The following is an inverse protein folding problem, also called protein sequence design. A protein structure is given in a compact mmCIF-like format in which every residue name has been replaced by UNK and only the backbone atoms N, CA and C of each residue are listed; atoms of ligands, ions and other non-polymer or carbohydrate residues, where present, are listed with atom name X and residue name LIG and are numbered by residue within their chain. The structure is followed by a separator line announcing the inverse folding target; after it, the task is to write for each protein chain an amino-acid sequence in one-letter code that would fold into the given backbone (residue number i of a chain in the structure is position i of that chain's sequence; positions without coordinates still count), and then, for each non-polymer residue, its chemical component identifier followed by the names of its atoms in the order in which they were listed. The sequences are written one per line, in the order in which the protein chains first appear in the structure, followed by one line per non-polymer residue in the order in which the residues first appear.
data_IF_305479317933
#
_entry.id   IF_305479317933
#
_cell.length_a   1.000
_cell.length_b   1.000
_cell.length_c   1.000
_cell.angle_alpha   90.00
_cell.angle_beta   90.00
_cell.angle_gamma   90.00
#
_symmetry.space_group_name_H-M   'P 1'
#
loop_
_entity.id
_entity.type
_entity.pdbx_description
1 polymer ?
#
# COMPACT_ATOMS: atom_id res chain seq x y z
N UNK A 1 -10.03 -0.62 8.75
CA UNK A 1 -9.42 0.99 8.92
C UNK A 1 -8.50 0.72 8.09
N UNK A 2 -7.66 -0.63 7.77
CA UNK A 2 -6.25 -0.82 6.65
C UNK A 2 -7.38 -0.34 5.15
N UNK A 3 -8.02 -0.98 4.80
CA UNK A 3 -8.70 -0.45 3.40
C UNK A 3 -9.30 0.36 3.25
N UNK A 4 -9.73 1.35 4.40
CA UNK A 4 -9.65 2.75 4.04
C UNK A 4 -8.47 3.82 4.08
N UNK A 5 -7.78 3.40 5.01
CA UNK A 5 -6.18 3.91 4.74
C UNK A 5 -5.64 3.89 3.06
N UNK A 6 -5.92 2.21 2.98
CA UNK A 6 -5.16 2.14 1.31
C UNK A 6 -6.25 3.27 0.65
N UNK A 7 -7.33 3.12 0.58
CA UNK A 7 -7.94 3.88 -0.27
C UNK A 7 -7.52 5.59 -0.34
N UNK A 8 -7.56 6.07 1.21
CA UNK A 8 -6.84 7.29 0.95
C UNK A 8 -5.60 7.52 0.58
N UNK A 9 -4.50 6.53 0.52
CA UNK A 9 -2.83 6.43 0.14
C UNK A 9 -3.64 6.51 -1.12
N UNK A 10 -4.45 5.88 -2.05
CA UNK A 10 -4.78 5.73 -3.52
C UNK A 10 -5.33 7.15 -3.57
N UNK A 11 -5.88 7.35 -2.90
CA UNK A 11 -6.58 8.81 -3.66
C UNK A 11 -5.90 10.06 -3.47
N UNK A 12 -4.47 9.33 -2.78
CA UNK A 12 -3.52 10.45 -2.59
C UNK A 12 -3.68 11.91 -1.50
N UNK A 13 -4.84 11.66 -0.63
CA UNK A 13 -4.96 11.90 0.60
C UNK A 13 -4.46 12.00 1.96
N UNK A 14 -3.50 10.78 1.78
CA UNK A 14 -2.76 10.65 2.75
C UNK A 14 -1.28 9.33 2.56
N UNK A 15 -0.18 9.77 3.12
CA UNK A 15 1.20 9.00 3.22
C UNK A 15 0.79 7.74 3.48
N UNK A 16 1.58 6.71 3.26
CA UNK A 16 1.89 5.23 3.60
C UNK A 16 2.94 5.77 4.60
N UNK A 17 3.97 6.79 5.03
CA UNK A 17 4.84 7.02 5.82
C UNK A 17 4.13 6.99 7.29
N UNK A 18 2.53 8.12 6.83
CA UNK A 18 2.40 8.41 8.31
C UNK A 18 1.14 7.31 8.65
N UNK A 19 0.94 6.44 8.02
CA UNK A 19 -0.09 5.36 8.32
C UNK A 19 0.95 4.79 9.92
N UNK A 20 0.16 4.38 10.85
CA UNK A 20 0.11 3.77 12.12
C UNK A 20 0.73 2.37 12.02
N UNK A 21 2.02 2.22 12.97
CA UNK A 21 2.56 0.39 12.48
C UNK A 21 1.89 -0.45 13.12
N UNK A 22 0.27 -0.37 13.21
CA UNK A 22 -0.77 -1.72 13.73
C UNK A 22 -1.13 -1.59 12.57
N UNK A 23 -1.34 -0.72 11.58
CA UNK A 23 -2.15 -0.85 10.30
C UNK A 23 -1.15 -0.88 9.11
N UNK A 24 0.20 -0.57 9.44
CA UNK A 24 1.02 -0.48 8.35
C UNK A 24 0.93 -1.98 7.71
N UNK A 25 1.46 -2.82 8.50
CA UNK A 25 1.51 -4.27 7.94
C UNK A 25 0.25 -4.52 7.07
N UNK A 26 -0.62 -3.80 7.30
CA UNK A 26 -2.74 -4.38 6.81
C UNK A 26 -2.45 -4.14 5.13
N UNK A 27 -1.91 -2.40 5.65
CA UNK A 27 -1.81 -2.05 3.93
C UNK A 27 -1.16 -2.25 3.39
N UNK A 28 0.14 -2.76 3.75
CA UNK A 28 1.30 -3.36 2.89
C UNK A 28 0.31 -4.71 2.20
N UNK A 29 0.26 -5.66 2.89
CA UNK A 29 -0.63 -6.69 2.73
C UNK A 29 -1.45 -6.42 1.59
N UNK A 30 -2.18 -5.71 1.66
CA UNK A 30 -3.62 -5.27 0.61
C UNK A 30 -2.61 -4.56 -0.24
N UNK A 31 -2.04 -3.85 -0.47
CA UNK A 31 -1.28 -3.44 -1.19
C UNK A 31 -0.30 -4.42 -2.40
N UNK A 32 0.27 -5.05 -1.67
CA UNK A 32 0.95 -5.98 -2.27
C UNK A 32 0.01 -7.23 -3.00
N UNK A 33 -1.35 -7.44 -2.49
CA UNK A 33 -2.09 -8.23 -3.20
C UNK A 33 -2.99 -7.69 -4.26
N UNK A 34 -2.76 -6.14 -4.20
CA UNK A 34 -3.43 -5.67 -5.64
C UNK A 34 -2.29 -5.42 -6.65
N UNK A 35 -1.11 -5.44 -6.45
CA UNK A 35 -0.20 -5.88 -7.58
C UNK A 35 -0.40 -7.22 -7.83
N UNK A 36 -0.89 -8.24 -7.26
CA UNK A 36 -1.00 -9.43 -7.77
C UNK A 36 -2.21 -9.94 -8.17
N UNK A 37 -3.18 -9.09 -8.03
CA UNK A 37 -4.28 -8.73 -8.71
C UNK A 37 -4.82 -7.90 -9.50
N UNK A 38 -3.31 -7.31 -10.03
CA UNK A 38 -2.76 -6.42 -11.40
C UNK A 38 -4.17 -4.96 -11.13
N UNK A 39 -4.09 -4.42 -9.98
CA UNK A 39 -5.00 -3.35 -9.66
C UNK A 39 -4.00 -1.92 -10.10
N UNK A 40 -3.01 -2.62 -9.13
CA UNK A 40 -1.60 -1.21 -9.02
C UNK A 40 -0.68 -2.04 -9.95
N UNK A 41 0.41 -1.41 -9.90
CA UNK A 41 2.10 -2.22 -10.93
C UNK A 41 2.68 -1.94 -9.65
N UNK A 42 4.03 -3.07 -9.76
CA UNK A 42 4.94 -3.02 -8.99
C UNK A 42 5.46 -1.70 -8.34
N UNK A 43 5.80 -0.94 -9.78
CA UNK A 43 6.64 0.70 -9.18
C UNK A 43 5.44 1.56 -8.62
N UNK A 44 4.36 1.47 -9.06
CA UNK A 44 3.04 2.23 -7.95
C UNK A 44 3.41 1.81 -6.51
N UNK A 45 3.71 0.16 -6.09
CA UNK A 45 3.59 -0.13 -5.07
C UNK A 45 4.66 0.33 -4.17
N UNK A 46 5.49 0.50 -5.09
CA UNK A 46 6.90 1.33 -4.66
C UNK A 46 7.05 2.80 -4.02
N UNK A 47 6.67 3.65 -5.48
CA UNK A 47 5.91 4.91 -5.40
C UNK A 47 5.28 5.42 -3.71
N UNK A 48 4.44 4.44 -3.52
CA UNK A 48 3.42 4.56 -2.48
C UNK A 48 4.27 4.32 -1.14
N UNK A 49 4.84 2.95 -0.73
CA UNK A 49 5.05 3.04 0.54
C UNK A 49 6.09 2.74 0.51
N UNK A 50 7.92 3.21 -0.86
CA UNK A 50 8.90 3.76 -0.49
C UNK A 50 9.68 2.82 -0.78
N UNK A 51 9.40 1.43 -0.50
CA UNK A 51 9.69 0.20 -0.46
C UNK A 51 9.54 -0.81 -1.65
N UNK A 52 10.70 -1.69 -1.96
CA UNK A 52 10.72 -2.52 -3.29
C UNK A 52 9.14 -3.47 -3.26
N UNK A 53 9.17 -3.81 -4.40
CA UNK A 53 7.72 -5.11 -4.34
C UNK A 53 8.46 -6.25 -3.94
N UNK A 54 8.71 -7.41 -3.00
CA UNK A 54 8.94 -7.99 -2.76
C UNK A 54 7.94 -9.70 -2.74
N UNK A 55 7.79 -10.27 -3.75
CA UNK A 55 7.42 -11.49 -3.63
C UNK A 55 8.17 -12.60 -2.32
N UNK A 56 7.70 -12.17 -1.32
CA UNK A 56 8.57 -13.40 -0.69
C UNK A 56 7.50 -14.31 -0.28
#
# INVERSE_FOLDING_TARGET
MARIWKRRIEDGTQEFSKCPTRYKNQVRELLKQDVKDGIIRAEDYKTITGEDYTEE
#
